data_IF_801911882543
#
_entry.id   IF_801911882543
#
_cell.length_a   1.000
_cell.length_b   1.000
_cell.length_c   1.000
_cell.angle_alpha   90.00
_cell.angle_beta   90.00
_cell.angle_gamma   90.00
#
_symmetry.space_group_name_H-M   'P 1'
#
loop_
_entity.id
_entity.type
_entity.pdbx_description
1 polymer ?
#
# COMPACT_ATOMS: atom_id res chain seq x y z
N UNK A 1 9.00 29.07 7.36
CA UNK A 1 8.06 29.95 6.73
C UNK A 1 6.87 28.62 7.23
N UNK A 2 5.64 29.00 7.84
CA UNK A 2 4.57 28.39 8.45
C UNK A 2 3.24 28.29 7.16
N UNK A 3 3.80 26.62 6.59
CA UNK A 3 2.49 26.19 6.03
C UNK A 3 1.25 26.92 5.77
N UNK A 4 0.54 27.32 4.41
CA UNK A 4 -0.85 27.89 4.44
C UNK A 4 -1.37 27.38 3.90
N UNK A 5 -2.59 25.93 4.54
CA UNK A 5 -3.33 25.46 3.24
C UNK A 5 -4.20 26.15 2.10
N UNK A 6 -4.33 26.96 2.25
CA UNK A 6 -5.33 27.94 1.28
C UNK A 6 -5.12 28.17 -0.48
N UNK A 7 -4.04 27.22 -0.73
CA UNK A 7 -3.33 27.72 -2.09
C UNK A 7 -3.08 26.29 -3.00
N UNK A 8 -3.31 25.37 -2.51
CA UNK A 8 -3.51 23.83 -3.11
C UNK A 8 -4.18 23.23 -4.57
N UNK A 9 -3.91 22.78 -5.45
CA UNK A 9 -5.02 22.66 -6.55
C UNK A 9 -6.51 21.47 -5.32
N UNK A 10 -7.81 22.72 -5.55
CA UNK A 10 -9.12 22.08 -4.64
C UNK A 10 -9.48 20.55 -5.64
N UNK A 11 -8.89 19.37 -5.09
CA UNK A 11 -9.63 18.15 -5.55
C UNK A 11 -10.30 17.59 -4.11
N UNK A 12 -11.58 18.89 -4.01
CA UNK A 12 -12.57 18.40 -3.30
C UNK A 12 -12.13 18.12 -1.85
N UNK A 13 -12.29 18.96 -0.76
CA UNK A 13 -11.96 18.54 0.46
C UNK A 13 -13.57 17.99 0.96
N UNK A 14 -13.04 16.60 1.73
CA UNK A 14 -14.38 16.06 2.27
C UNK A 14 -13.25 14.98 3.32
N UNK A 15 -13.89 15.58 4.74
CA UNK A 15 -12.70 15.21 6.14
C UNK A 15 -13.78 14.07 6.41
N UNK A 16 -15.05 13.44 5.86
CA UNK A 16 -15.50 12.52 6.05
C UNK A 16 -15.18 11.23 5.55
N UNK A 17 -14.08 11.50 4.69
CA UNK A 17 -13.69 9.99 3.71
C UNK A 17 -12.43 9.92 3.70
N UNK A 18 -11.79 10.35 4.73
CA UNK A 18 -10.02 9.59 5.33
C UNK A 18 -9.14 10.33 3.93
N UNK A 19 -8.27 10.71 4.22
CA UNK A 19 -7.07 10.82 3.72
C UNK A 19 -6.91 11.96 2.42
N UNK A 20 -5.97 12.53 2.37
CA UNK A 20 -5.26 13.53 1.30
C UNK A 20 -4.25 12.98 0.63
N UNK A 21 -3.50 13.64 0.06
CA UNK A 21 -2.01 13.56 -0.45
C UNK A 21 -2.31 12.77 -2.04
N UNK A 22 -2.87 13.32 -2.98
CA UNK A 22 -2.32 13.05 -4.16
C UNK A 22 -2.06 14.71 -4.36
N UNK A 23 -0.71 14.82 -4.53
CA UNK A 23 0.16 16.05 -5.46
C UNK A 23 0.13 15.54 -6.57
N UNK A 24 -0.68 16.51 -7.85
CA UNK A 24 -0.41 15.99 -9.21
C UNK A 24 0.52 17.11 -9.37
N UNK A 25 2.13 16.61 -10.01
CA UNK A 25 3.15 17.33 -10.49
C UNK A 25 3.00 18.10 -11.64
N UNK A 26 2.68 19.33 -11.24
CA UNK A 26 3.32 20.21 -12.24
C UNK A 26 4.29 21.15 -11.76
N UNK A 27 5.63 21.16 -12.42
CA UNK A 27 6.87 21.53 -12.13
C UNK A 27 6.69 23.23 -12.27
N UNK A 28 7.10 24.07 -11.17
CA UNK A 28 7.99 24.69 -11.54
C UNK A 28 9.72 25.52 -11.07
N UNK A 29 10.12 25.98 -11.84
CA UNK A 29 11.88 25.91 -11.90
C UNK A 29 12.88 26.09 -10.96
N UNK A 30 12.28 26.02 -9.18
CA UNK A 30 13.18 26.23 -8.68
C UNK A 30 12.75 25.20 -7.23
N UNK A 31 11.70 24.56 -6.89
CA UNK A 31 11.64 23.66 -5.71
C UNK A 31 11.16 22.86 -5.55
N UNK A 32 11.76 21.47 -5.43
CA UNK A 32 11.38 20.44 -5.44
C UNK A 32 10.45 19.56 -4.07
N UNK A 33 9.13 19.59 -4.19
CA UNK A 33 8.61 19.24 -2.56
C UNK A 33 7.48 18.70 -3.36
N UNK A 34 6.93 17.24 -4.11
CA UNK A 34 5.89 16.39 -4.03
C UNK A 34 5.88 15.29 -3.23
N UNK A 35 4.35 15.10 -2.65
CA UNK A 35 4.17 13.48 -1.92
C UNK A 35 3.16 12.98 -2.79
N UNK A 36 3.60 12.02 -3.32
CA UNK A 36 2.73 10.58 -3.99
C UNK A 36 2.49 10.17 -3.00
N UNK A 37 1.88 8.84 -2.57
CA UNK A 37 1.96 7.79 -1.73
C UNK A 37 2.76 6.77 -2.15
N UNK A 38 3.20 5.91 -1.63
CA UNK A 38 4.33 4.68 -2.13
C UNK A 38 3.36 3.74 -3.00
N UNK A 39 3.51 3.74 -4.45
CA UNK A 39 3.32 2.21 -5.21
C UNK A 39 3.38 0.97 -4.53
N UNK A 40 2.24 0.48 -4.85
CA UNK A 40 2.51 -1.21 -4.29
C UNK A 40 2.00 -1.83 -5.41
N UNK A 41 2.45 -3.08 -4.96
CA UNK A 41 2.57 -4.35 -6.27
C UNK A 41 2.01 -5.35 -5.04
N UNK A 42 1.28 -6.47 -5.26
CA UNK A 42 0.89 -7.55 -4.81
C UNK A 42 0.28 -8.44 -5.47
N UNK A 43 0.55 -9.58 -5.20
CA UNK A 43 -0.33 -11.08 -5.26
C UNK A 43 -1.35 -11.20 -4.20
N UNK A 44 -2.67 -10.88 -4.54
CA UNK A 44 -3.32 -11.04 -3.20
C UNK A 44 -4.08 -12.40 -3.16
N UNK A 45 -3.57 -13.66 -3.91
CA UNK A 45 -3.53 -14.93 -3.60
C UNK A 45 -2.44 -15.33 -2.70
N UNK A 46 -1.60 -14.81 -2.42
CA UNK A 46 -0.64 -15.27 -1.62
C UNK A 46 -0.71 -15.16 0.34
N UNK A 47 -1.41 -14.40 0.65
CA UNK A 47 -1.64 -14.16 2.21
C UNK A 47 -3.28 -13.84 2.10
N UNK A 48 -3.31 -14.39 3.60
CA UNK A 48 -4.98 -13.69 4.12
C UNK A 48 -4.98 -12.99 4.08
N UNK A 49 -4.50 -11.93 4.74
CA UNK A 49 -3.97 -10.49 5.00
C UNK A 49 -4.45 -9.34 3.44
N UNK A 50 -3.80 -9.84 2.22
CA UNK A 50 -3.65 -9.57 0.79
C UNK A 50 -5.33 -10.04 0.44
N UNK A 51 -5.65 -11.32 0.85
CA UNK A 51 -7.31 -11.40 0.68
C UNK A 51 -8.24 -10.59 1.28
N UNK A 52 -8.28 -10.29 2.51
CA UNK A 52 -8.92 -9.30 3.51
C UNK A 52 -9.26 -8.07 2.59
N UNK A 53 -7.56 -7.32 2.51
CA UNK A 53 -7.80 -6.29 1.44
C UNK A 53 -8.59 -6.30 0.51
N UNK A 54 -8.36 -7.51 -0.86
CA UNK A 54 -9.15 -7.70 -1.73
C UNK A 54 -10.51 -7.80 -1.71
N UNK A 55 -11.08 -8.56 -0.69
CA UNK A 55 -12.42 -8.44 -0.91
C UNK A 55 -13.17 -7.38 -0.23
N UNK A 56 -12.65 -6.46 0.54
CA UNK A 56 -13.67 -5.23 0.08
C UNK A 56 -13.34 -3.80 -0.82
N UNK A 57 -12.90 -4.03 -1.97
CA UNK A 57 -12.24 -3.07 -3.17
C UNK A 57 -14.12 -3.34 -3.87
N UNK A 58 -14.36 -2.19 -4.21
CA UNK A 58 -15.36 -1.93 -5.21
C UNK A 58 -15.15 -1.62 -7.00
N UNK A 59 -15.42 -2.52 -7.43
CA UNK A 59 -15.71 -2.13 -8.72
C UNK A 59 -15.95 -0.69 -9.18
N UNK A 60 -15.40 0.28 -10.31
CA UNK A 60 -15.94 1.00 -10.59
C UNK A 60 -15.03 1.67 -12.32
N UNK A 61 -15.65 3.02 -12.50
CA UNK A 61 -15.21 2.93 -14.08
C UNK A 61 -13.79 3.86 -13.79
N UNK A 62 -12.81 2.81 -14.71
CA UNK A 62 -11.28 4.20 -14.40
C UNK A 62 -11.04 5.43 -14.61
N UNK A 63 -10.42 6.01 -14.19
CA UNK A 63 -10.08 7.70 -14.12
C UNK A 63 -8.84 8.15 -13.95
N UNK A 64 -8.45 9.47 -13.94
CA UNK A 64 -7.20 9.84 -14.01
C UNK A 64 -6.39 9.12 -12.94
N UNK A 65 -6.76 8.92 -12.05
CA UNK A 65 -6.05 8.48 -10.48
C UNK A 65 -5.68 6.68 -11.08
N UNK A 66 -6.33 5.80 -11.72
CA UNK A 66 -6.06 4.78 -12.27
C UNK A 66 -4.78 4.70 -13.20
N UNK A 67 -4.75 5.57 -13.93
CA UNK A 67 -4.18 6.17 -15.34
C UNK A 67 -2.30 6.40 -14.35
N UNK A 68 -2.45 6.63 -13.21
CA UNK A 68 -1.06 6.88 -12.34
C UNK A 68 -0.36 5.63 -12.03
N UNK A 69 -1.34 4.50 -12.01
CA UNK A 69 -0.78 3.34 -11.93
C UNK A 69 -0.37 2.04 -12.81
N UNK A 70 -0.95 2.65 -13.76
CA UNK A 70 -0.35 1.94 -15.38
C UNK A 70 0.85 2.56 -16.37
N UNK A 71 1.78 1.86 -16.75
CA UNK A 71 2.37 2.51 -17.66
C UNK A 71 1.72 3.38 -19.44
N UNK A 72 1.96 4.45 -20.08
CA UNK A 72 1.53 5.35 -20.60
C UNK A 72 0.83 4.17 -22.15
N UNK A 73 1.13 3.15 -22.29
CA UNK A 73 0.73 2.11 -23.47
C UNK A 73 0.12 1.01 -22.81
N UNK A 74 -0.15 0.80 -21.87
CA UNK A 74 -1.14 0.40 -20.90
C UNK A 74 -2.68 0.98 -20.48
N UNK A 75 -2.13 2.42 -19.90
CA UNK A 75 -3.44 3.32 -19.71
C UNK A 75 -4.70 2.96 -20.50
N UNK A 76 -4.84 3.19 -22.22
CA UNK A 76 -5.95 2.89 -22.77
C UNK A 76 -6.57 1.37 -22.71
N UNK A 77 -5.80 0.42 -22.17
CA UNK A 77 -5.93 -0.81 -21.72
C UNK A 77 -7.46 -1.05 -20.45
N UNK A 78 -7.31 -0.02 -19.86
CA UNK A 78 -8.07 0.01 -18.50
C UNK A 78 -9.40 0.45 -18.94
N UNK A 79 -9.48 0.65 -20.52
CA UNK A 79 -11.02 0.76 -20.60
C UNK A 79 -11.81 -0.15 -21.61
N UNK A 80 -10.31 -1.01 -21.70
CA UNK A 80 -11.40 -2.51 -22.37
C UNK A 80 -11.84 -3.55 -21.26
N UNK A 81 -13.05 -4.09 -21.81
CA UNK A 81 -13.69 -4.89 -20.85
C UNK A 81 -12.58 -6.45 -20.93
N UNK A 82 -12.69 -7.11 -19.22
CA UNK A 82 -12.42 -8.46 -19.84
C UNK A 82 -13.13 -9.59 -20.36
N UNK A 83 -12.41 -11.03 -21.09
CA UNK A 83 -13.41 -11.69 -21.76
C UNK A 83 -14.29 -12.04 -21.20
N UNK A 84 -14.13 -12.19 -19.68
CA UNK A 84 -15.36 -12.71 -19.21
C UNK A 84 -16.16 -11.71 -19.47
N UNK A 85 -16.38 -10.50 -19.51
CA UNK A 85 -17.65 -9.34 -19.89
C UNK A 85 -17.86 -9.18 -20.90
N UNK A 86 -16.55 -9.45 -21.79
CA UNK A 86 -17.28 -9.45 -23.38
C UNK A 86 -16.06 -10.47 -24.30
N UNK A 87 -16.44 -11.64 -24.59
CA UNK A 87 -15.58 -12.07 -25.52
C UNK A 87 -15.06 -11.75 -26.76
N UNK A 88 -15.37 -10.60 -27.28
CA UNK A 88 -15.09 -9.57 -28.67
C UNK A 88 -13.89 -8.64 -28.57
N UNK A 89 -13.44 -8.93 -26.84
CA UNK A 89 -12.60 -7.58 -26.30
C UNK A 89 -11.52 -7.53 -27.06
N UNK A 90 -10.87 -6.23 -27.33
CA UNK A 90 -9.34 -6.11 -27.55
C UNK A 90 -8.60 -6.58 -26.76
N UNK A 91 -9.11 -6.72 -25.51
CA UNK A 91 -8.21 -7.80 -24.39
C UNK A 91 -8.10 -9.46 -24.59
N UNK A 92 -8.87 -9.62 -25.14
CA UNK A 92 -9.08 -11.27 -25.77
C UNK A 92 -7.81 -11.72 -26.33
N UNK A 93 -7.07 -13.15 -25.75
CA UNK A 93 -6.28 -13.85 -26.14
C UNK A 93 -6.88 -15.72 -26.98
N UNK A 94 -6.89 -14.79 -28.39
CA UNK A 94 -7.58 -16.36 -29.30
C UNK A 94 -8.21 -17.06 -28.90
N UNK A 95 -9.75 -16.42 -28.60
CA UNK A 95 -10.76 -16.84 -28.10
C UNK A 95 -11.46 -17.11 -26.94
N UNK A 96 -10.38 -17.80 -25.75
CA UNK A 96 -10.41 -17.65 -25.00
C UNK A 96 -9.53 -17.38 -23.52
N UNK A 97 -8.27 -16.63 -23.92
CA UNK A 97 -7.19 -16.44 -23.14
C UNK A 97 -7.63 -14.61 -23.11
N UNK A 98 -6.74 -14.44 -22.30
CA UNK A 98 -7.22 -12.64 -21.54
C UNK A 98 -5.85 -12.05 -21.12
N UNK A 99 -5.89 -10.49 -21.53
CA UNK A 99 -4.64 -9.78 -20.70
C UNK A 99 -5.67 -8.58 -20.98
N UNK A 100 -5.84 -7.85 -19.42
CA UNK A 100 -7.10 -7.53 -19.19
C UNK A 100 -6.54 -6.68 -17.86
N UNK A 101 -6.94 -5.69 -18.22
CA UNK A 101 -6.85 -4.71 -16.86
C UNK A 101 -8.57 -4.31 -16.40
N UNK A 102 -8.63 -4.47 -14.75
CA UNK A 102 -9.91 -4.12 -14.33
C UNK A 102 -9.62 -3.26 -13.21
N UNK A 103 -10.32 -2.39 -12.72
CA UNK A 103 -9.74 -0.71 -11.92
C UNK A 103 -10.96 -1.03 -10.74
N UNK A 104 -10.10 -0.84 -9.48
CA UNK A 104 -11.31 -0.79 -8.52
C UNK A 104 -11.18 0.29 -7.84
N UNK A 105 -11.79 0.58 -6.14
CA UNK A 105 -11.29 1.88 -5.35
C UNK A 105 -11.51 0.60 -3.77
N UNK A 106 -10.44 1.35 -2.88
CA UNK A 106 -10.39 1.00 -1.53
C UNK A 106 -11.73 1.87 -1.49
N UNK A 107 -12.64 1.19 -0.90
CA UNK A 107 -13.72 2.19 -0.30
C UNK A 107 -13.62 2.77 0.97
N UNK A 108 -12.62 2.33 1.82
CA UNK A 108 -11.97 3.25 2.76
C UNK A 108 -11.07 4.44 2.79
N UNK A 109 -9.37 4.06 1.89
CA UNK A 109 -8.79 4.80 1.72
C UNK A 109 -9.26 5.70 0.23
N UNK A 110 -10.48 5.44 -0.80
CA UNK A 110 -10.71 5.97 -1.94
C UNK A 110 -9.08 5.72 -2.73
N UNK A 111 -8.04 5.25 -2.48
CA UNK A 111 -6.98 4.84 -3.07
C UNK A 111 -7.55 4.16 -4.88
N UNK A 112 -7.12 4.28 -5.99
CA UNK A 112 -7.52 3.52 -7.22
C UNK A 112 -6.75 2.36 -6.86
N UNK A 113 -7.12 2.01 -7.56
CA UNK A 113 -6.19 -0.08 -7.57
C UNK A 113 -6.55 -0.38 -8.98
N UNK A 114 -5.54 -0.80 -9.78
CA UNK A 114 -5.29 -1.20 -10.88
C UNK A 114 -4.97 -2.56 -11.13
N UNK A 115 -5.67 -3.74 -11.46
CA UNK A 115 -5.62 -5.02 -11.32
C UNK A 115 -5.31 -5.64 -13.08
N UNK A 116 -3.82 -6.30 -13.38
CA UNK A 116 -3.41 -6.85 -14.30
C UNK A 116 -4.31 -7.64 -14.35
N UNK A 117 -4.74 -8.63 -14.88
CA UNK A 117 -5.41 -10.27 -15.34
C UNK A 117 -4.72 -10.75 -16.40
N UNK A 118 -3.95 -11.99 -16.57
CA UNK A 118 -3.43 -12.59 -17.16
C UNK A 118 -4.20 -14.02 -17.28
N UNK A 119 -4.89 -14.64 -18.43
CA UNK A 119 -5.17 -15.47 -18.59
C UNK A 119 -4.50 -16.53 -19.91
N UNK A 120 -3.95 -17.43 -19.89
CA UNK A 120 -4.08 -18.61 -20.86
C UNK A 120 -5.12 -18.92 -21.63
N UNK A 121 -5.11 -19.56 -23.06
CA UNK A 121 -6.00 -20.40 -23.75
C UNK A 121 -6.24 -21.72 -22.94
N UNK A 122 -7.22 -22.11 -22.48
CA UNK A 122 -7.50 -22.90 -22.06
C UNK A 122 -7.66 -23.15 -19.97
N UNK A 123 -7.44 -22.28 -19.88
CA UNK A 123 -7.45 -21.78 -18.24
C UNK A 123 -6.95 -22.37 -17.41
N UNK A 124 -5.72 -23.17 -17.78
CA UNK A 124 -4.42 -23.63 -16.39
C UNK A 124 -3.50 -22.80 -16.00
N UNK A 125 -3.40 -21.04 -16.39
CA UNK A 125 -2.58 -20.38 -15.79
C UNK A 125 -3.66 -18.85 -15.92
N UNK A 126 -4.13 -18.60 -14.72
CA UNK A 126 -4.50 -17.46 -14.10
C UNK A 126 -4.17 -16.57 -13.28
N UNK A 127 -3.35 -15.22 -13.47
CA UNK A 127 -2.76 -14.71 -12.87
C UNK A 127 -3.35 -13.10 -12.73
N UNK A 128 -3.24 -12.69 -11.13
CA UNK A 128 -3.86 -11.64 -10.97
C UNK A 128 -2.63 -10.67 -10.21
N UNK A 129 -2.42 -9.37 -10.55
CA UNK A 129 -1.67 -8.54 -10.09
C UNK A 129 -2.25 -7.14 -9.75
N UNK A 130 -2.39 -7.07 -8.75
CA UNK A 130 -2.96 -5.90 -7.91
C UNK A 130 -1.72 -4.63 -7.38
N UNK A 131 -2.57 -3.48 -8.45
CA UNK A 131 -1.15 -2.07 -8.50
C UNK A 131 -1.92 -1.37 -7.76
N UNK A 132 -1.76 -0.53 -6.61
CA UNK A 132 -2.42 0.33 -5.63
C UNK A 132 -1.24 1.59 -5.25
N UNK A 133 -1.89 2.12 -4.15
CA UNK A 133 -0.85 3.08 -3.06
C UNK A 133 -1.19 2.75 -1.95
N UNK A 134 -0.35 2.96 -1.02
CA UNK A 134 -0.39 3.31 0.13
C UNK A 134 -0.73 4.38 0.76
N UNK A 135 -1.55 4.39 1.70
CA UNK A 135 -1.32 5.37 2.36
C UNK A 135 -0.20 5.94 3.29
N UNK A 136 0.15 7.21 3.47
CA UNK A 136 0.78 7.70 4.44
C UNK A 136 1.34 7.24 5.64
N UNK A 137 -0.19 7.34 6.17
CA UNK A 137 -0.66 7.55 7.86
C UNK A 137 -1.74 6.95 7.93
N UNK A 138 -2.17 6.44 9.08
CA UNK A 138 -3.70 5.75 9.80
C UNK A 138 -4.84 7.13 9.73
N UNK A 139 -5.65 6.96 9.40
CA UNK A 139 -6.63 7.94 9.80
C UNK A 139 -6.75 8.71 11.28
N UNK A 140 -7.19 10.05 10.37
CA UNK A 140 -6.95 10.64 11.94
C UNK A 140 -7.94 10.37 12.98
N UNK A 141 -7.11 10.18 14.22
CA UNK A 141 -7.54 9.71 15.62
C UNK A 141 -8.22 7.94 15.49
N UNK A 142 -7.68 7.35 14.38
CA UNK A 142 -7.02 5.91 14.44
C UNK A 142 -5.75 4.95 15.17
N UNK A 143 -6.09 4.40 15.99
CA UNK A 143 -4.78 3.99 16.41
C UNK A 143 -4.06 2.68 16.35
N UNK A 144 -2.88 1.95 16.00
CA UNK A 144 -2.64 0.68 15.54
C UNK A 144 -2.83 -0.57 16.77
N UNK A 145 -3.46 -1.27 16.31
CA UNK A 145 -3.77 -2.11 17.15
C UNK A 145 -2.75 -3.31 17.16
N UNK A 146 -2.73 -3.89 15.71
CA UNK A 146 -1.36 -4.72 15.17
C UNK A 146 -1.07 -4.27 13.72
N UNK A 147 0.52 -4.76 14.53
CA UNK A 147 1.68 -4.47 13.25
C UNK A 147 1.57 -6.07 12.38
N UNK A 148 0.97 -5.77 11.18
CA UNK A 148 1.22 -7.37 10.55
C UNK A 148 2.14 -7.66 10.00
N UNK A 149 3.82 -8.35 9.89
CA UNK A 149 4.40 -8.48 9.41
C UNK A 149 4.26 -9.68 8.02
N UNK A 150 3.65 -9.65 7.06
CA UNK A 150 3.36 -10.83 6.09
C UNK A 150 4.20 -10.65 5.05
N UNK A 151 5.07 -11.96 5.51
CA UNK A 151 6.46 -12.44 4.44
C UNK A 151 5.94 -13.32 3.55
N UNK A 152 4.75 -13.56 3.49
CA UNK A 152 3.76 -14.64 2.22
C UNK A 152 3.69 -13.82 1.02
N UNK A 153 3.08 -12.13 1.26
CA UNK A 153 3.08 -11.46 0.23
C UNK A 153 4.24 -10.72 0.06
N UNK A 154 5.02 -11.01 0.97
CA UNK A 154 6.18 -9.43 1.26
C UNK A 154 5.78 -8.11 1.44
N UNK A 155 4.88 -7.84 2.37
CA UNK A 155 4.56 -6.95 2.40
C UNK A 155 4.02 -6.27 4.43
N UNK A 156 4.15 -5.39 4.79
CA UNK A 156 3.47 -4.96 5.97
C UNK A 156 2.35 -4.28 6.19
N UNK A 157 1.46 -4.44 6.89
CA UNK A 157 0.12 -4.18 7.35
C UNK A 157 -0.22 -3.65 8.80
N UNK A 158 -0.92 -2.49 8.92
CA UNK A 158 -1.44 -2.25 10.25
C UNK A 158 -2.64 -2.26 10.08
N UNK A 159 -3.43 -3.05 10.64
CA UNK A 159 -4.91 -3.20 11.48
C UNK A 159 -5.27 -2.85 12.94
N UNK A 160 -5.85 -1.65 12.76
CA UNK A 160 -6.37 -0.45 13.76
C UNK A 160 -7.61 -1.09 14.57
N UNK A 161 -7.82 0.10 15.73
CA UNK A 161 -8.85 0.12 16.24
C UNK A 161 -10.61 -0.12 16.07
N UNK A 162 -10.39 0.00 14.99
CA UNK A 162 -12.08 -0.05 13.72
C UNK A 162 -11.82 -1.02 13.21
N UNK A 163 -10.62 -2.01 13.63
CA UNK A 163 -10.47 -3.04 12.57
C UNK A 163 -10.08 -3.23 11.29
N UNK A 164 -9.92 -2.28 10.62
CA UNK A 164 -9.54 -1.69 9.37
C UNK A 164 -8.12 -2.08 9.42
N UNK A 165 -7.50 -3.29 8.27
CA UNK A 165 -6.48 -3.45 7.66
C UNK A 165 -6.10 -2.43 6.61
N UNK A 166 -4.89 -1.85 6.56
CA UNK A 166 -4.30 -0.39 5.90
C UNK A 166 -2.94 -1.04 5.36
N UNK A 167 -2.44 -0.92 4.29
CA UNK A 167 -1.44 -1.12 3.37
C UNK A 167 -0.07 -0.16 4.08
N UNK A 168 0.87 -0.38 4.19
CA UNK A 168 1.93 0.59 4.66
C UNK A 168 2.81 0.27 3.57
N UNK A 169 3.72 2.02 3.74
CA UNK A 169 4.26 2.15 2.14
C UNK A 169 5.52 1.43 2.17
N UNK A 170 5.98 0.20 0.77
CA UNK A 170 7.07 -0.40 0.86
C UNK A 170 8.17 0.56 -0.09
N UNK A 171 7.70 0.63 -1.34
CA UNK A 171 8.55 0.51 -2.25
C UNK A 171 8.79 1.79 -2.53
N UNK A 172 10.05 1.89 -3.41
CA UNK A 172 10.58 3.13 -4.71
C UNK A 172 10.24 2.68 -5.65
N UNK A 173 9.34 3.41 -6.09
CA UNK A 173 8.80 3.32 -7.89
C UNK A 173 9.29 4.16 -8.32
N UNK A 174 9.03 4.40 -9.12
CA UNK A 174 9.38 5.65 -10.59
C UNK A 174 8.86 6.78 -10.20
N UNK A 175 8.08 6.94 -8.89
CA UNK A 175 7.53 8.19 -8.53
C UNK A 175 7.82 8.83 -6.83
N UNK A 176 7.75 9.94 -6.65
CA UNK A 176 8.29 10.46 -5.09
C UNK A 176 8.51 9.23 -4.14
N UNK A 177 9.74 9.32 -3.27
CA UNK A 177 10.10 8.67 -2.57
C UNK A 177 9.31 8.52 -1.18
N UNK A 178 8.04 7.47 -0.99
CA UNK A 178 7.15 7.98 0.47
C UNK A 178 7.53 6.32 1.09
N UNK A 179 8.12 5.27 0.93
CA UNK A 179 7.85 4.62 1.08
C UNK A 179 9.74 3.94 2.14
N UNK A 180 9.33 2.77 3.26
CA UNK A 180 10.56 2.08 3.69
C UNK A 180 11.64 1.16 2.67
N UNK A 181 12.62 1.96 1.89
CA UNK A 181 12.74 0.87 0.53
C UNK A 181 13.30 -0.81 1.12
N UNK A 182 12.64 -1.55 0.77
CA UNK A 182 12.99 -2.93 0.61
C UNK A 182 13.51 -3.48 2.24
N UNK A 183 13.06 -3.92 3.13
CA UNK A 183 12.49 -4.97 4.38
C UNK A 183 14.44 -5.33 4.91
N UNK A 184 15.06 -4.04 5.37
CA UNK A 184 16.10 -3.90 6.18
C UNK A 184 15.54 -4.25 7.42
N UNK A 185 16.22 -5.10 8.01
CA UNK A 185 16.05 -5.02 9.55
C UNK A 185 15.47 -3.64 10.39
N UNK A 186 16.83 -2.69 9.88
CA UNK A 186 16.57 -1.53 10.73
C UNK A 186 15.61 -0.99 10.29
N UNK A 187 14.95 -0.62 9.25
CA UNK A 187 13.75 -0.09 8.95
C UNK A 187 12.81 -0.25 9.37
N UNK A 188 12.52 -1.60 9.44
CA UNK A 188 11.58 -2.24 10.60
C UNK A 188 11.54 -2.34 11.99
N UNK A 189 12.83 -2.09 12.64
CA UNK A 189 13.19 -1.72 13.81
C UNK A 189 12.67 0.12 14.18
N UNK A 190 13.05 0.31 13.24
CA UNK A 190 12.84 2.12 13.51
C UNK A 190 11.40 2.63 13.61
N UNK A 191 10.60 1.52 12.39
CA UNK A 191 9.13 1.87 12.53
C UNK A 191 8.76 1.34 13.87
N UNK A 192 8.83 -0.11 14.53
CA UNK A 192 8.34 -0.63 15.88
C UNK A 192 8.52 0.70 16.94
N UNK A 193 10.29 1.27 17.01
CA UNK A 193 10.24 2.27 17.51
C UNK A 193 9.36 3.48 17.72
N UNK A 194 8.86 3.82 16.50
CA UNK A 194 7.87 5.01 16.23
C UNK A 194 6.60 4.88 16.12
N UNK A 195 6.39 3.76 16.06
CA UNK A 195 4.95 2.81 16.36
C UNK A 195 4.51 3.21 18.49
N UNK A 196 5.77 2.59 18.75
CA UNK A 196 5.46 2.73 20.43
C UNK A 196 5.60 3.69 21.04
N UNK A 197 6.52 4.65 20.51
CA UNK A 197 6.62 6.02 20.88
C UNK A 197 5.45 6.59 20.72
N UNK A 198 4.96 6.84 20.23
CA UNK A 198 3.67 7.43 19.29
C UNK A 198 2.24 6.71 19.94
N UNK A 199 2.22 5.97 21.05
CA UNK A 199 1.10 4.89 21.16
C UNK A 199 0.65 4.44 19.90
N UNK A 200 0.88 3.80 19.25
CA UNK A 200 0.06 3.05 17.82
C UNK A 200 -0.01 4.30 17.09
N UNK A 201 -0.61 6.04 17.14
CA UNK A 201 -0.80 6.75 16.26
C UNK A 201 -0.05 7.19 14.95
N UNK A 202 1.25 6.66 15.14
CA UNK A 202 2.31 6.92 13.53
C UNK A 202 3.08 5.71 13.55
N UNK A 203 2.44 5.25 12.56
CA UNK A 203 2.96 4.10 11.40
C UNK A 203 3.68 4.53 10.18
N UNK A 204 4.17 5.75 9.93
CA UNK A 204 4.89 6.16 8.79
C UNK A 204 6.25 5.65 9.17
N UNK A 205 6.93 5.62 7.69
CA UNK A 205 8.34 5.23 8.02
C UNK A 205 9.11 6.11 8.88
N UNK A 206 10.02 5.06 9.76
CA UNK A 206 10.93 6.08 10.57
C UNK A 206 12.01 6.77 9.99
N UNK A 207 12.72 7.83 11.00
CA UNK A 207 13.80 8.80 10.73
C UNK A 207 14.44 7.72 10.14
N UNK A 208 15.04 8.58 8.59
CA UNK A 208 16.32 8.25 8.39
C UNK A 208 17.53 8.35 8.46
N UNK A 209 18.50 7.18 8.44
CA UNK A 209 20.03 7.44 9.41
C UNK A 209 19.95 7.55 11.15
N UNK A 210 18.99 7.57 11.55
CA UNK A 210 18.70 7.02 13.27
C UNK A 210 18.79 5.70 13.39
N UNK A 211 20.54 5.13 14.36
CA UNK A 211 20.32 4.03 14.54
C UNK A 211 19.21 3.50 15.33
N UNK A 212 18.52 1.95 15.17
CA UNK A 212 17.47 1.58 15.48
C UNK A 212 18.52 1.08 17.51
N UNK A 213 17.39 0.80 18.32
CA UNK A 213 17.73 0.62 19.50
C UNK A 213 17.88 -0.99 18.81
N UNK A 214 19.28 -1.49 19.80
CA UNK A 214 20.18 -2.83 19.56
C UNK A 214 18.89 -3.96 19.65
N UNK A 215 18.03 -4.08 20.74
CA UNK A 215 17.32 -5.14 21.20
C UNK A 215 15.98 -4.81 19.57
N UNK A 216 15.56 -4.10 19.79
CA UNK A 216 14.49 -3.88 18.37
C UNK A 216 15.07 -4.82 17.07
N UNK A 217 16.56 -4.04 16.47
CA UNK A 217 17.36 -4.39 15.63
C UNK A 217 17.69 -6.23 15.59
N UNK A 218 18.19 -6.35 16.79
CA UNK A 218 17.91 -8.18 17.11
C UNK A 218 16.91 -8.81 16.76
N UNK A 219 16.14 -8.36 17.27
CA UNK A 219 14.84 -9.29 16.99
C UNK A 219 13.98 -9.25 15.49
N UNK A 220 14.27 -7.97 14.71
CA UNK A 220 14.09 -7.87 13.39
C UNK A 220 14.76 -8.52 12.41
N UNK A 221 15.77 -8.76 12.97
CA UNK A 221 17.19 -9.53 12.39
C UNK A 221 17.06 -11.15 12.36
N UNK A 222 16.27 -11.66 13.38
CA UNK A 222 16.13 -12.97 13.80
C UNK A 222 15.77 -13.77 12.96
N UNK A 223 15.72 -14.86 13.01
CA UNK A 223 14.49 -15.94 12.13
C UNK A 223 13.11 -15.76 12.71
N UNK A 224 13.04 -15.07 14.00
CA UNK A 224 11.58 -14.86 14.62
C UNK A 224 10.82 -14.17 13.73
N UNK A 225 11.48 -13.05 13.54
CA UNK A 225 10.97 -12.08 11.96
C UNK A 225 11.08 -12.95 11.13
N UNK A 226 11.32 -13.52 10.48
CA UNK A 226 11.53 -14.50 9.30
C UNK A 226 10.23 -14.53 8.87
N UNK A 227 8.95 -15.21 9.37
CA UNK A 227 7.80 -15.64 9.94
C UNK A 227 6.33 -14.84 9.50
N UNK A 228 5.33 -15.20 8.89
CA UNK A 228 4.62 -13.77 9.05
C UNK A 228 3.99 -14.42 10.28
N UNK A 229 3.50 -12.99 10.63
CA UNK A 229 2.94 -12.93 12.45
C UNK A 229 2.26 -11.48 12.43
N UNK A 230 1.37 -11.41 13.49
CA UNK A 230 0.51 -10.05 14.21
C UNK A 230 0.80 -9.87 15.17
N UNK A 231 1.54 -8.69 15.31
CA UNK A 231 1.96 -7.75 16.64
C UNK A 231 1.16 -7.07 17.25
N UNK A 232 0.40 -7.32 18.30
CA UNK A 232 0.00 -6.38 18.69
C UNK A 232 0.78 -5.13 19.15
N UNK A 233 0.31 -3.99 19.66
CA UNK A 233 0.83 -2.82 20.20
C UNK A 233 1.41 -3.31 21.54
N UNK A 234 0.72 -4.01 22.62
CA UNK A 234 2.05 -4.48 23.57
C UNK A 234 2.26 -5.16 23.41
N UNK A 235 2.31 -6.25 22.36
CA UNK A 235 4.12 -6.83 22.41
C UNK A 235 5.16 -6.46 21.45
N UNK A 236 4.54 -5.21 20.31
CA UNK A 236 5.45 -4.13 20.15
C UNK A 236 6.28 -3.50 21.49
N UNK A 237 5.30 -3.07 22.44
CA UNK A 237 5.62 -2.39 23.92
C UNK A 237 7.02 -3.20 24.57
N UNK A 238 6.24 -4.29 24.40
CA UNK A 238 6.91 -5.33 24.97
C UNK A 238 8.47 -6.07 24.86
N UNK A 239 8.58 -5.50 22.85
CA UNK A 239 9.77 -6.20 22.25
C UNK A 239 10.69 -4.96 21.92
N UNK A 240 10.38 -3.48 22.51
CA UNK A 240 10.94 -2.44 22.52
C UNK A 240 11.67 -1.98 24.24
N UNK A 241 10.88 -3.05 24.89
CA UNK A 241 11.34 -3.18 26.40
C UNK A 241 12.78 -4.03 26.79
N UNK A 242 12.18 -5.57 26.01
CA UNK A 242 13.31 -6.54 26.23
C UNK A 242 13.63 -7.08 25.11
N UNK A 243 13.38 -6.57 24.27
CA UNK A 243 13.81 -7.40 23.09
C UNK A 243 13.51 -8.93 22.57
N UNK A 244 12.00 -9.15 23.18
CA UNK A 244 11.22 -10.30 23.13
C UNK A 244 9.86 -10.07 22.97
N UNK A 245 9.35 -10.96 21.45
CA UNK A 245 7.71 -10.95 21.57
C UNK A 245 7.27 -11.84 22.69
N UNK A 246 5.98 -11.75 23.14
CA UNK A 246 5.57 -13.25 24.33
C UNK A 246 4.17 -13.08 23.19
#
# INVERSE_FOLDING_TARGET
MTYQHDRDLHLTHSPERGYWHFMLYIEPPAYTGGAINAGQQLDTSASRYAAEWRDRLTPCTPDALHVTLVTPDEAPQLWYPCVYDDPDSPSAVAGDGCLCWQTFRDPITWLPVAVHHYRTVTGNHEHWEHYTYAPLSLPDGEQLTALIIDREADMVWARTDRGTLHILPEKQTAGYSAGYPGSGPAELARMIEKIVASDGYDVTPGTPNQQPAATVFSWTSSHAAAHTQELTLQQLMLLCRTGVVA
#
